data_IF_516308131805
#
_entry.id   IF_516308131805
#
_cell.length_a   1.000
_cell.length_b   1.000
_cell.length_c   1.000
_cell.angle_alpha   90.00
_cell.angle_beta   90.00
_cell.angle_gamma   90.00
#
_symmetry.space_group_name_H-M   'P 1'
#
loop_
_entity.id
_entity.type
_entity.pdbx_description
1 polymer ?
#
# COMPACT_ATOMS: atom_id res chain seq x y z
N UNK A 1 -7.33 6.49 -25.76
CA UNK A 1 -8.18 6.68 -24.42
C UNK A 1 -8.33 5.62 -23.41
N UNK A 2 -7.24 4.35 -23.72
CA UNK A 2 -7.24 3.30 -22.88
C UNK A 2 -5.52 3.69 -21.94
N UNK A 3 -4.56 4.43 -22.84
CA UNK A 3 -3.13 4.68 -22.16
C UNK A 3 -2.96 5.33 -21.10
N UNK A 4 -4.60 6.99 -21.38
CA UNK A 4 -4.33 7.69 -20.13
C UNK A 4 -4.55 6.95 -19.12
N UNK A 5 -5.94 6.39 -18.97
CA UNK A 5 -6.43 5.70 -17.64
C UNK A 5 -5.35 4.74 -17.46
N UNK A 6 -4.90 4.18 -17.77
CA UNK A 6 -3.70 3.12 -17.29
C UNK A 6 -2.38 3.92 -17.15
N UNK A 7 -2.24 5.17 -17.49
CA UNK A 7 -0.81 5.81 -16.78
C UNK A 7 -1.15 6.47 -15.47
N UNK A 8 -2.35 7.51 -15.73
CA UNK A 8 -2.87 7.61 -14.15
C UNK A 8 -3.24 6.48 -13.07
N UNK A 9 -3.54 5.66 -13.42
CA UNK A 9 -3.47 4.06 -12.46
C UNK A 9 -2.11 3.82 -11.91
N UNK A 10 -1.39 3.72 -12.86
CA UNK A 10 0.27 3.38 -12.65
C UNK A 10 0.54 4.66 -11.98
N UNK A 11 0.24 5.86 -11.97
CA UNK A 11 0.70 7.18 -11.43
C UNK A 11 0.23 6.71 -10.04
N UNK A 12 -1.09 6.97 -9.72
CA UNK A 12 -1.33 6.81 -8.38
C UNK A 12 -0.85 5.41 -7.84
N UNK A 13 -0.52 4.20 -8.24
CA UNK A 13 -0.04 3.35 -7.31
C UNK A 13 1.44 3.55 -7.07
N UNK A 14 2.02 4.59 -8.46
CA UNK A 14 3.74 4.74 -7.57
C UNK A 14 3.89 5.96 -6.74
N UNK A 15 2.98 7.22 -6.86
CA UNK A 15 2.89 7.89 -5.84
C UNK A 15 2.18 8.25 -4.33
N UNK A 16 1.47 6.74 -4.19
CA UNK A 16 1.04 5.94 -2.95
C UNK A 16 2.59 5.35 -2.84
N UNK A 17 3.13 4.87 -3.62
CA UNK A 17 4.34 3.49 -2.66
C UNK A 17 5.33 4.91 -1.99
N UNK A 18 5.55 5.75 -3.17
CA UNK A 18 6.66 6.46 -2.97
C UNK A 18 6.14 7.19 -1.65
N UNK A 19 5.03 8.08 -1.21
CA UNK A 19 4.15 9.12 -0.57
C UNK A 19 4.66 7.58 1.37
N UNK A 20 3.75 6.90 0.69
CA UNK A 20 4.23 5.63 2.23
C UNK A 20 5.88 5.28 2.32
N UNK A 21 6.68 5.18 1.37
CA UNK A 21 8.01 5.15 1.74
C UNK A 21 8.43 6.04 2.16
N UNK A 22 8.29 7.39 1.88
CA UNK A 22 8.89 8.87 2.18
C UNK A 22 8.20 9.44 3.45
N UNK A 23 6.49 8.54 4.00
CA UNK A 23 6.51 9.52 4.89
C UNK A 23 5.81 8.52 6.17
N UNK A 24 5.53 7.34 5.90
CA UNK A 24 5.35 6.24 6.86
C UNK A 24 6.37 6.04 8.15
N UNK A 25 7.26 6.09 8.05
CA UNK A 25 8.28 5.89 9.25
C UNK A 25 8.49 7.50 10.26
N UNK A 26 7.98 8.74 9.59
CA UNK A 26 7.98 10.01 9.78
C UNK A 26 6.41 9.90 10.76
N UNK A 27 5.58 9.20 10.60
CA UNK A 27 4.20 9.42 11.15
C UNK A 27 4.30 8.46 12.17
N UNK A 28 4.77 7.09 12.33
CA UNK A 28 4.92 6.09 13.31
C UNK A 28 6.02 6.82 14.53
N UNK A 29 6.87 7.45 13.88
CA UNK A 29 7.52 8.27 15.06
C UNK A 29 6.70 9.40 15.64
N UNK A 30 6.25 10.39 14.80
CA UNK A 30 5.30 11.83 15.49
C UNK A 30 4.29 10.95 16.62
N UNK A 31 3.26 9.71 15.64
CA UNK A 31 2.00 9.46 16.52
C UNK A 31 2.25 8.46 17.51
N UNK A 32 3.26 8.03 17.36
CA UNK A 32 3.14 6.45 18.43
C UNK A 32 4.74 6.66 19.24
N UNK A 33 5.72 7.65 18.60
CA UNK A 33 6.72 7.97 19.70
C UNK A 33 7.72 6.43 19.67
N UNK A 34 7.25 5.95 18.40
CA UNK A 34 8.29 4.46 17.82
C UNK A 34 9.78 5.42 17.49
N UNK A 35 10.62 4.23 18.44
CA UNK A 35 11.80 3.80 17.40
C UNK A 35 12.19 4.21 16.09
N UNK A 36 13.48 5.32 15.58
CA UNK A 36 13.29 5.00 13.95
C UNK A 36 13.65 3.60 13.55
N UNK A 37 14.42 2.51 14.29
CA UNK A 37 14.43 1.28 14.11
C UNK A 37 13.16 0.20 13.70
N UNK A 38 12.37 0.53 15.10
CA UNK A 38 10.83 -0.28 14.95
C UNK A 38 10.40 0.60 13.55
N UNK A 39 10.32 1.74 13.77
CA UNK A 39 9.59 2.09 12.20
C UNK A 39 9.93 1.61 10.99
N UNK A 40 10.92 1.65 11.34
CA UNK A 40 12.02 0.93 9.53
C UNK A 40 11.28 -0.36 9.37
N UNK A 41 11.50 -1.16 10.14
CA UNK A 41 10.19 -3.17 10.68
C UNK A 41 9.34 -2.63 10.19
N UNK A 42 8.39 -1.89 10.55
CA UNK A 42 7.38 -1.78 9.91
C UNK A 42 7.01 -0.93 8.44
N UNK A 43 7.82 -0.65 7.88
CA UNK A 43 7.88 -0.07 6.32
C UNK A 43 8.57 -1.21 5.79
N UNK A 44 9.54 -2.12 6.49
CA UNK A 44 10.08 -3.38 5.60
C UNK A 44 8.84 -4.00 5.65
N UNK A 45 7.71 -4.45 6.93
CA UNK A 45 6.74 -5.50 6.86
C UNK A 45 5.77 -4.41 5.30
N UNK A 46 6.03 -3.33 5.41
CA UNK A 46 4.64 -2.93 4.19
C UNK A 46 5.38 -3.35 2.88
N UNK A 47 6.37 -3.22 2.35
CA UNK A 47 7.61 -3.10 1.05
C UNK A 47 7.43 -4.96 0.93
N UNK A 48 7.55 -6.16 2.04
CA UNK A 48 7.71 -7.04 1.75
C UNK A 48 5.92 -7.37 1.71
N UNK A 49 4.83 -7.16 2.31
CA UNK A 49 3.53 -7.03 1.82
C UNK A 49 3.41 -6.69 0.35
N UNK A 50 4.10 -5.55 -0.21
CA UNK A 50 3.82 -4.77 -1.72
C UNK A 50 4.69 -6.12 -3.01
N UNK A 51 5.91 -6.45 -2.24
CA UNK A 51 6.48 -7.57 -2.94
C UNK A 51 5.42 -8.81 -3.20
N UNK A 52 4.82 -9.45 -1.98
CA UNK A 52 4.16 -10.61 -1.86
C UNK A 52 2.73 -10.40 -2.65
N UNK A 53 2.05 -9.20 -2.85
CA UNK A 53 1.09 -8.73 -3.38
C UNK A 53 1.25 -9.19 -5.07
N UNK A 54 2.72 -8.06 -5.52
CA UNK A 54 3.14 -8.28 -6.60
C UNK A 54 3.36 -9.00 -7.17
N UNK A 55 3.62 -10.63 -6.72
CA UNK A 55 3.68 -11.92 -7.10
C UNK A 55 2.83 -12.76 -7.21
N UNK A 56 2.01 -12.24 -6.36
CA UNK A 56 0.54 -13.15 -6.38
C UNK A 56 -0.94 -12.47 -7.34
N UNK A 57 -0.13 -11.07 -7.62
CA UNK A 57 -1.21 -10.06 -8.46
C UNK A 57 -0.94 -10.51 -9.69
N UNK A 58 0.20 -10.85 -10.23
CA UNK A 58 0.54 -11.44 -11.47
C UNK A 58 -0.45 -12.16 -12.08
N UNK A 59 -0.50 -13.52 -11.86
CA UNK A 59 -1.01 -14.90 -11.97
C UNK A 59 -2.73 -14.55 -11.83
N UNK A 60 -2.83 -13.73 -10.83
CA UNK A 60 -4.41 -13.18 -10.77
C UNK A 60 -4.88 -12.37 -11.55
N UNK A 61 -4.15 -11.32 -12.13
CA UNK A 61 -4.45 -10.41 -12.85
C UNK A 61 -4.51 -11.15 -14.56
N UNK A 62 -3.45 -12.23 -14.94
CA UNK A 62 -3.46 -12.77 -15.74
C UNK A 62 -5.32 -13.69 -15.95
N UNK A 63 -5.44 -14.37 -14.99
CA UNK A 63 -6.87 -14.78 -14.60
C UNK A 63 -7.80 -13.95 -15.02
N UNK A 64 -8.09 -13.33 -14.06
CA UNK A 64 -9.74 -12.12 -13.95
C UNK A 64 -9.57 -10.98 -14.88
N UNK A 65 -8.24 -10.63 -15.71
CA UNK A 65 -7.91 -9.58 -16.13
C UNK A 65 -7.43 -8.56 -15.70
N UNK A 66 -6.59 -7.66 -16.26
CA UNK A 66 -5.45 -6.46 -15.52
C UNK A 66 -6.32 -5.32 -15.53
N UNK A 67 -7.37 -5.40 -16.08
CA UNK A 67 -8.49 -3.70 -15.90
C UNK A 67 -8.80 -3.98 -14.23
N UNK A 68 -9.31 -5.40 -14.18
CA UNK A 68 -9.98 -5.58 -12.79
C UNK A 68 -9.19 -5.90 -12.00
N UNK A 69 -7.96 -6.06 -11.58
CA UNK A 69 -6.52 -5.71 -10.47
C UNK A 69 -6.68 -4.86 -10.56
N UNK A 70 -6.27 -3.61 -11.18
CA UNK A 70 -6.23 -1.99 -11.17
C UNK A 70 -7.13 -1.66 -10.61
N UNK A 71 -8.60 -2.04 -10.77
CA UNK A 71 -9.40 -0.80 -10.13
C UNK A 71 -10.07 -1.50 -8.68
N UNK A 72 -9.65 -3.32 -8.68
CA UNK A 72 -9.32 -3.34 -7.32
C UNK A 72 -8.72 -2.79 -6.18
N UNK A 73 -7.16 -2.99 -6.82
CA UNK A 73 -6.19 -2.46 -6.29
C UNK A 73 -6.25 -0.52 -5.58
N UNK A 74 -6.83 -0.28 -6.49
CA UNK A 74 -7.01 1.31 -6.20
C UNK A 74 -8.15 1.64 -5.32
N UNK A 75 -10.04 0.97 -5.31
CA UNK A 75 -10.65 0.56 -4.54
C UNK A 75 -10.82 0.10 -3.62
N UNK A 76 -9.91 -1.00 -3.61
CA UNK A 76 -9.50 -1.95 -2.37
C UNK A 76 -8.79 -1.36 -1.22
N UNK A 77 -7.84 -0.60 -1.69
CA UNK A 77 -6.88 0.59 -0.62
C UNK A 77 -7.22 1.71 -0.20
N UNK A 78 -8.46 2.19 -0.93
CA UNK A 78 -9.03 3.38 -0.65
C UNK A 78 -9.85 3.47 1.33
N UNK A 79 -10.57 2.94 1.56
CA UNK A 79 -11.57 2.69 2.78
C UNK A 79 -9.80 2.02 3.69
N UNK A 80 -9.41 1.24 3.98
CA UNK A 80 -7.56 0.85 4.38
C UNK A 80 -6.67 2.02 5.02
N UNK A 81 -6.44 2.91 3.52
CA UNK A 81 -5.84 4.15 3.89
C UNK A 81 -6.50 5.37 4.74
N UNK A 82 -7.93 5.42 4.49
CA UNK A 82 -8.80 6.47 5.36
C UNK A 82 -8.57 6.04 6.59
N UNK A 83 -8.86 5.01 6.82
CA UNK A 83 -8.87 4.14 8.59
C UNK A 83 -7.59 4.54 9.49
N UNK A 84 -6.57 4.00 8.43
CA UNK A 84 -5.44 4.48 9.06
C UNK A 84 -4.69 5.52 10.09
N UNK A 85 -5.43 6.75 9.98
CA UNK A 85 -5.20 7.88 10.58
C UNK A 85 -5.59 7.12 12.12
N UNK A 86 -6.83 6.48 11.93
CA UNK A 86 -7.40 6.69 13.41
C UNK A 86 -7.43 5.39 14.05
N UNK A 87 -6.63 4.43 13.98
CA UNK A 87 -6.32 3.31 14.66
C UNK A 87 -5.07 3.27 15.53
N UNK A 88 -4.87 2.17 16.35
CA UNK A 88 -3.55 2.06 17.01
C UNK A 88 -2.25 1.42 16.03
N UNK A 89 -1.29 1.65 16.90
CA UNK A 89 -0.32 1.22 16.35
C UNK A 89 0.00 -0.69 15.51
N UNK A 90 -1.04 -1.16 16.28
CA UNK A 90 -1.36 -3.07 16.02
C UNK A 90 -1.77 -3.16 14.60
N UNK A 91 -3.09 -1.98 14.59
CA UNK A 91 -4.02 -2.28 13.61
C UNK A 91 -3.52 -1.16 12.69
N UNK A 92 -2.48 -0.43 12.37
CA UNK A 92 -1.74 0.92 11.82
C UNK A 92 -0.72 -0.10 11.27
N UNK A 93 0.02 -1.09 11.57
CA UNK A 93 0.74 -2.43 11.34
C UNK A 93 0.24 -3.39 10.66
N UNK A 94 -0.97 -3.91 10.80
CA UNK A 94 -2.00 -4.73 9.95
C UNK A 94 -2.33 -4.09 8.56
N UNK A 95 -2.90 -2.87 8.69
CA UNK A 95 -3.39 -1.74 7.93
C UNK A 95 -2.81 -2.23 6.67
N UNK A 96 -1.37 -1.47 7.12
CA UNK A 96 0.26 -0.86 6.05
C UNK A 96 0.42 -2.45 5.32
N UNK A 97 0.28 -3.74 5.81
CA UNK A 97 0.21 -4.80 5.78
C UNK A 97 -0.68 -5.62 4.32
N UNK A 98 -2.26 -4.93 5.22
CA UNK A 98 -3.17 -5.18 3.75
C UNK A 98 -2.64 -4.38 2.65
N UNK A 99 -3.06 -2.86 2.76
CA UNK A 99 -2.35 -2.35 2.19
C UNK A 99 -1.58 -2.63 1.51
N UNK A 100 -0.28 -2.91 1.40
CA UNK A 100 0.89 -3.22 0.79
C UNK A 100 0.72 -4.47 -0.17
N UNK A 101 -0.18 -5.35 0.71
CA UNK A 101 -0.14 -6.96 -0.50
C UNK A 101 -1.26 -6.46 -1.67
N UNK A 102 -2.37 -5.59 -1.27
CA UNK A 102 -3.25 -4.89 -2.62
C UNK A 102 -2.79 -4.07 -3.36
N UNK A 103 -1.49 -3.51 -3.09
CA UNK A 103 -0.89 -2.37 -3.93
C UNK A 103 0.02 -3.07 -5.33
#
# INVERSE_FOLDING_TARGET
SALVVLGLLVFSKYFYMASFTSYFTFYLIEKFDLSVASSQLHLFLFLGAVAAGTFFGGPIGDKIGRKAVIWFSILGVAPFTLILPHVDLFWTSILSVVIGFIL
#
